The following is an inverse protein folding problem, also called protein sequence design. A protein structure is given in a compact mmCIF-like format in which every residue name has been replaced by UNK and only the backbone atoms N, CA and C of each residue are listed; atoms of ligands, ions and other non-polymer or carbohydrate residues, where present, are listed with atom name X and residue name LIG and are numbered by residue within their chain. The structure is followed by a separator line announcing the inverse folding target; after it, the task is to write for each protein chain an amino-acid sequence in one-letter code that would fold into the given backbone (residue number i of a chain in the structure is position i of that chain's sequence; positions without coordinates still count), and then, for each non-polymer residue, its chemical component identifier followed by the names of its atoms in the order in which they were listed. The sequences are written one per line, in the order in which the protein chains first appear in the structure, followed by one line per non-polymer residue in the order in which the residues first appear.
data_IF_988467696218
#
_entry.id   IF_988467696218
#
_cell.length_a   1.000
_cell.length_b   1.000
_cell.length_c   1.000
_cell.angle_alpha   90.00
_cell.angle_beta   90.00
_cell.angle_gamma   90.00
#
_symmetry.space_group_name_H-M   'P 1'
#
loop_
_entity.id
_entity.type
_entity.pdbx_description
1 polymer ?
#
# COMPACT_ATOMS: atom_id res chain seq x y z
N UNK A 1 -10.16 9.72 -7.44
CA UNK A 1 -9.92 8.99 -6.07
C UNK A 1 -8.49 8.69 -6.47
N UNK A 2 -7.45 9.65 -5.45
CA UNK A 2 -6.08 9.22 -5.20
C UNK A 2 -5.97 8.61 -3.81
N UNK A 3 -4.62 7.39 -3.79
CA UNK A 3 -4.38 6.74 -3.00
C UNK A 3 -3.80 8.20 -2.26
N UNK A 4 -3.31 8.13 -1.41
CA UNK A 4 -2.21 8.84 -0.36
C UNK A 4 -1.32 7.97 0.51
N UNK A 5 -0.15 8.63 -0.45
CA UNK A 5 1.02 7.75 -0.26
C UNK A 5 1.88 8.60 0.83
N UNK A 6 1.93 8.26 1.93
CA UNK A 6 3.09 8.99 2.66
C UNK A 6 4.36 8.13 3.12
N UNK A 7 5.69 9.02 3.03
CA UNK A 7 7.06 8.12 3.24
C UNK A 7 7.13 7.93 4.67
N UNK A 8 6.67 6.89 4.89
CA UNK A 8 8.13 6.46 6.24
C UNK A 8 9.32 6.42 6.45
N UNK A 9 9.84 6.23 7.69
CA UNK A 9 11.37 5.74 7.47
C UNK A 9 11.68 4.31 7.03
N UNK A 10 10.80 3.46 7.10
CA UNK A 10 11.36 1.64 6.74
C UNK A 10 9.65 1.51 5.74
N UNK A 11 9.01 2.26 5.88
CA UNK A 11 7.83 1.97 4.82
C UNK A 11 6.76 3.13 4.54
N UNK A 12 6.00 2.49 3.05
CA UNK A 12 5.48 3.49 2.82
C UNK A 12 3.63 3.09 3.17
N UNK A 13 2.73 4.19 3.92
CA UNK A 13 2.25 4.19 4.58
C UNK A 13 0.81 4.99 3.44
N UNK A 14 0.39 3.98 3.14
CA UNK A 14 -0.83 4.15 1.86
C UNK A 14 -2.69 4.35 2.78
N UNK A 15 -2.79 5.60 2.74
CA UNK A 15 -4.01 5.74 2.95
C UNK A 15 -5.63 5.79 1.69
N UNK A 16 -6.73 5.32 2.17
CA UNK A 16 -7.77 5.50 1.12
C UNK A 16 -8.86 5.16 1.76
N UNK A 17 -10.00 6.22 1.20
CA UNK A 17 -11.56 6.64 2.31
C UNK A 17 -11.33 5.96 3.40
N UNK A 18 -10.30 6.51 4.40
CA UNK A 18 -10.40 6.25 5.84
C UNK A 18 -9.90 4.91 6.21
N UNK A 19 -9.48 3.85 5.28
CA UNK A 19 -8.87 2.72 5.39
C UNK A 19 -6.88 2.97 5.31
N UNK A 20 -6.10 1.86 6.06
CA UNK A 20 -4.77 2.40 6.07
C UNK A 20 -3.96 1.25 5.86
N UNK A 21 -3.04 1.07 5.02
CA UNK A 21 -2.12 -0.18 4.38
C UNK A 21 -0.78 0.49 4.53
N UNK A 22 0.23 -0.42 5.04
CA UNK A 22 1.50 -0.41 4.98
C UNK A 22 2.30 -0.79 4.18
N UNK A 23 2.90 -0.66 2.68
CA UNK A 23 3.73 -1.27 1.97
C UNK A 23 5.26 -1.55 2.31
N UNK A 24 5.61 -2.17 2.46
CA UNK A 24 7.23 -1.99 2.55
C UNK A 24 8.09 -1.17 1.07
N UNK A 25 9.01 -0.81 1.24
CA UNK A 25 9.72 0.21 0.02
C UNK A 25 10.45 -0.68 -0.42
N UNK A 26 9.95 -1.39 -1.78
CA UNK A 26 11.21 -2.42 -3.07
C UNK A 26 10.78 -1.14 -3.95
N UNK A 27 12.14 -0.45 -4.29
CA UNK A 27 13.14 -0.06 -4.82
C UNK A 27 13.14 -0.53 -6.39
N UNK A 28 13.64 -1.80 -6.45
CA UNK A 28 13.83 -2.47 -7.73
C UNK A 28 13.39 -3.74 -7.54
N UNK A 29 12.37 -4.16 -6.89
CA UNK A 29 11.73 -5.60 -6.69
C UNK A 29 10.47 -5.87 -7.27
N UNK A 30 9.61 -6.47 -7.89
CA UNK A 30 8.56 -6.58 -8.35
C UNK A 30 7.70 -6.74 -7.10
N UNK A 31 6.84 -6.45 -6.61
CA UNK A 31 5.50 -6.74 -5.35
C UNK A 31 4.73 -8.28 -5.76
N UNK A 32 4.95 -9.14 -5.16
CA UNK A 32 4.20 -10.35 -5.12
C UNK A 32 2.77 -10.12 -5.30
N UNK A 33 2.44 -10.45 -6.48
CA UNK A 33 0.85 -10.79 -6.29
C UNK A 33 -0.06 -11.18 -5.23
N UNK A 34 0.49 -11.72 -4.37
CA UNK A 34 -0.89 -11.70 -2.89
C UNK A 34 -0.17 -10.79 -1.60
N UNK A 35 1.01 -9.86 -1.81
CA UNK A 35 0.85 -8.77 -1.10
C UNK A 35 -0.02 -7.72 -1.41
N UNK A 36 0.60 -8.19 -3.00
CA UNK A 36 -0.45 -6.38 -3.77
C UNK A 36 -2.07 -6.94 -3.54
N UNK A 37 -2.87 -7.99 -3.53
CA UNK A 37 -3.90 -8.49 -3.37
C UNK A 37 -4.17 -8.02 -2.18
N UNK A 38 -3.62 -8.31 -0.99
CA UNK A 38 -3.59 -8.03 0.38
C UNK A 38 -4.45 -6.40 0.56
N UNK A 39 -3.15 -5.63 -0.07
CA UNK A 39 -3.02 -4.45 -0.01
C UNK A 39 -4.19 -3.89 -0.34
N UNK A 40 -4.79 -3.77 -1.38
CA UNK A 40 -6.07 -3.41 -2.09
C UNK A 40 -7.58 -4.17 -1.34
N UNK A 41 -6.91 -5.66 -0.87
CA UNK A 41 -8.30 -5.63 -0.11
C UNK A 41 -8.03 -4.74 1.40
N UNK A 42 -6.95 -4.31 1.70
CA UNK A 42 -7.05 -3.43 3.04
C UNK A 42 -7.66 -1.93 2.59
N UNK A 43 -7.30 -1.95 2.02
CA UNK A 43 -7.91 -0.35 1.06
C UNK A 43 -9.01 -0.16 1.12
N UNK A 44 -9.58 -1.50 0.90
CA UNK A 44 -11.02 -1.47 0.34
C UNK A 44 -11.19 -1.56 -1.29
N UNK A 45 -10.08 -1.51 -2.41
CA UNK A 45 -10.38 -1.33 -3.33
C UNK A 45 -10.40 -2.56 -3.94
N UNK A 46 -11.93 -3.27 -4.37
CA UNK A 46 -12.13 -4.39 -4.66
C UNK A 46 -12.18 -4.25 -5.84
#
# INVERSE_FOLDING_TARGET
MKVEVSNGTNHLKLRYNGNRSVMPRHPGAEIKEPLRKAILKQLGLK
#
